data_IF_245433127460
#
_entry.id   IF_245433127460
#
_cell.length_a   1.000
_cell.length_b   1.000
_cell.length_c   1.000
_cell.angle_alpha   90.00
_cell.angle_beta   90.00
_cell.angle_gamma   90.00
#
_symmetry.space_group_name_H-M   'P 1'
#
loop_
_entity.id
_entity.type
_entity.pdbx_description
1 polymer ?
#
# COMPACT_ATOMS: atom_id res chain seq x y z
N UNK A 1 9.06 13.93 -28.33
CA UNK A 1 9.00 12.82 -27.55
C UNK A 1 7.52 12.46 -26.67
N UNK A 2 6.95 11.44 -26.77
CA UNK A 2 5.50 11.41 -25.88
C UNK A 2 5.78 10.82 -24.48
N UNK A 3 4.71 11.06 -23.71
CA UNK A 3 4.71 10.68 -22.72
C UNK A 3 3.69 9.18 -22.77
N UNK A 4 4.23 8.00 -22.11
CA UNK A 4 3.26 6.64 -21.99
C UNK A 4 2.89 6.40 -20.63
N UNK A 5 1.66 6.71 -20.45
CA UNK A 5 0.96 5.95 -18.79
C UNK A 5 0.06 4.07 -19.34
N UNK A 6 1.02 3.65 -18.39
CA UNK A 6 1.20 2.14 -18.74
C UNK A 6 0.75 1.60 -17.53
N UNK A 7 -0.76 0.88 -17.09
CA UNK A 7 -1.71 0.38 -16.31
C UNK A 7 -1.72 -0.99 -16.21
N UNK A 8 -0.88 -1.21 -15.23
CA UNK A 8 -0.67 -3.20 -15.08
C UNK A 8 -1.28 -3.49 -13.19
N UNK A 9 -1.76 -4.80 -13.04
CA UNK A 9 -2.04 -5.39 -12.14
C UNK A 9 -0.43 -5.58 -11.36
N UNK A 10 0.42 -6.25 -12.22
CA UNK A 10 1.67 -6.16 -11.37
C UNK A 10 2.60 -6.13 -12.07
N UNK A 11 4.11 -5.75 -12.12
CA UNK A 11 5.34 -5.80 -12.37
C UNK A 11 6.24 -7.06 -11.82
N UNK A 12 6.61 -7.52 -13.42
CA UNK A 12 7.76 -8.83 -13.05
C UNK A 12 8.20 -8.80 -14.65
N UNK A 13 9.11 -9.57 -14.76
CA UNK A 13 9.67 -9.48 -16.42
C UNK A 13 8.86 -9.80 -17.88
N UNK A 14 8.26 -10.45 -17.59
CA UNK A 14 6.90 -11.06 -18.44
C UNK A 14 5.96 -9.75 -19.14
N UNK A 15 5.42 -9.09 -17.80
CA UNK A 15 4.70 -7.84 -17.76
C UNK A 15 5.56 -6.66 -18.31
N UNK A 16 6.76 -6.38 -18.20
CA UNK A 16 7.71 -5.80 -19.14
C UNK A 16 7.67 -6.04 -20.10
N UNK A 17 8.25 -7.11 -20.55
CA UNK A 17 8.58 -7.26 -22.04
C UNK A 17 7.14 -7.26 -22.70
N UNK A 18 6.17 -7.09 -22.35
CA UNK A 18 4.71 -7.13 -23.03
C UNK A 18 4.72 -5.61 -23.04
N UNK A 19 5.36 -4.70 -22.48
CA UNK A 19 5.20 -3.22 -22.61
C UNK A 19 6.30 -2.83 -23.39
N UNK A 20 7.06 -3.23 -23.34
CA UNK A 20 8.05 -3.09 -24.53
C UNK A 20 7.40 -3.31 -26.19
N UNK A 21 6.92 -4.30 -26.22
CA UNK A 21 6.53 -4.61 -27.45
C UNK A 21 4.72 -3.64 -27.87
N UNK A 22 4.16 -3.02 -26.72
CA UNK A 22 3.40 -1.98 -27.19
C UNK A 22 4.18 -0.63 -27.64
N UNK A 23 5.30 -0.73 -26.64
CA UNK A 23 6.20 1.07 -26.89
C UNK A 23 6.66 0.55 -28.04
N UNK A 24 7.41 -0.23 -28.59
CA UNK A 24 7.88 -0.14 -29.89
C UNK A 24 7.02 -0.05 -30.85
N UNK A 25 5.71 -0.72 -31.35
CA UNK A 25 4.67 -0.63 -31.63
C UNK A 25 4.24 1.07 -32.12
N UNK A 26 3.67 1.51 -30.64
CA UNK A 26 3.54 2.69 -30.48
C UNK A 26 4.76 3.96 -31.38
N UNK A 27 5.89 3.96 -31.12
CA UNK A 27 7.30 4.22 -31.48
C UNK A 27 6.53 4.69 -33.11
N UNK A 28 6.69 3.39 -33.53
CA UNK A 28 6.70 2.54 -35.27
C UNK A 28 5.79 4.14 -36.03
N UNK A 29 4.81 3.61 -35.37
CA UNK A 29 3.14 4.30 -35.65
C UNK A 29 3.26 6.22 -35.16
N UNK A 30 3.92 6.22 -34.38
CA UNK A 30 3.57 8.12 -33.68
C UNK A 30 5.21 8.51 -34.62
N UNK A 31 6.76 7.73 -34.63
CA UNK A 31 7.31 8.29 -34.95
C UNK A 31 8.12 8.71 -33.99
N UNK A 32 8.13 8.97 -33.02
CA UNK A 32 8.38 9.61 -31.79
C UNK A 32 9.08 8.51 -30.42
N UNK A 33 10.09 8.84 -29.86
CA UNK A 33 10.45 8.31 -29.11
C UNK A 33 9.68 8.64 -27.72
N UNK A 34 9.39 7.51 -27.08
CA UNK A 34 8.07 7.32 -25.98
C UNK A 34 9.22 7.55 -24.30
N UNK A 35 8.54 8.36 -23.11
CA UNK A 35 8.90 8.33 -22.13
C UNK A 35 7.83 7.99 -21.11
N UNK A 36 7.90 6.31 -20.60
CA UNK A 36 7.11 5.12 -20.20
C UNK A 36 7.33 5.70 -18.24
N UNK A 37 5.72 6.01 -18.11
CA UNK A 37 5.54 5.45 -16.86
C UNK A 37 4.76 4.54 -16.39
N UNK A 38 4.87 3.16 -15.54
CA UNK A 38 3.94 2.31 -15.51
C UNK A 38 3.27 2.68 -14.06
N UNK A 39 1.99 2.77 -14.04
CA UNK A 39 1.03 2.98 -12.89
C UNK A 39 0.52 1.43 -12.12
N UNK A 40 1.01 1.39 -11.20
CA UNK A 40 0.68 0.02 -10.34
C UNK A 40 0.16 0.38 -8.67
N UNK A 41 -1.56 -0.36 -8.94
CA UNK A 41 -2.51 0.30 -7.91
C UNK A 41 -2.13 -0.46 -7.13
N UNK A 42 -1.12 -1.42 -6.86
CA UNK A 42 -1.04 -2.85 -5.99
C UNK A 42 -0.36 -2.58 -4.36
N UNK A 43 -1.38 -2.92 -3.63
CA UNK A 43 0.04 -3.30 -2.30
C UNK A 43 0.64 -4.20 -2.38
N UNK A 44 2.18 -4.03 -1.94
CA UNK A 44 2.69 -4.59 -1.46
C UNK A 44 3.27 -4.76 0.15
N UNK A 45 3.11 -5.78 0.79
CA UNK A 45 3.71 -5.82 2.30
C UNK A 45 5.02 -5.49 2.93
N UNK A 46 5.81 -5.26 1.88
CA UNK A 46 7.22 -4.52 2.18
C UNK A 46 7.40 -3.58 1.47
N UNK A 47 7.40 -2.75 1.08
CA UNK A 47 7.63 -1.11 0.50
C UNK A 47 8.95 -1.40 -0.27
N UNK A 48 10.26 -1.56 1.15
CA UNK A 48 11.59 -1.38 0.38
C UNK A 48 11.98 -2.68 -0.57
N UNK A 49 11.62 -3.94 -0.05
CA UNK A 49 11.89 -4.91 -1.14
C UNK A 49 11.33 -5.23 -2.42
N UNK A 50 9.96 -4.72 -2.82
CA UNK A 50 9.35 -3.98 -3.62
C UNK A 50 9.86 -2.85 -4.71
N UNK A 51 10.53 -1.74 -4.00
CA UNK A 51 11.21 -0.86 -4.61
C UNK A 51 13.12 -1.12 -5.21
N UNK A 52 13.57 -2.39 -4.11
CA UNK A 52 14.45 -2.88 -4.65
C UNK A 52 14.53 -3.56 -5.85
N UNK A 53 13.49 -4.57 -6.13
CA UNK A 53 12.99 -5.22 -7.39
C UNK A 53 12.62 -4.59 -8.07
N UNK A 54 12.41 -3.32 -7.85
CA UNK A 54 11.70 -2.33 -8.99
C UNK A 54 13.10 -1.60 -9.37
N UNK A 55 14.19 -1.18 -8.77
CA UNK A 55 15.51 -0.87 -9.24
C UNK A 55 16.40 -1.91 -9.54
N UNK A 56 16.01 -2.96 -9.38
CA UNK A 56 16.77 -4.11 -10.17
C UNK A 56 16.41 -4.40 -11.63
N UNK A 57 15.16 -4.56 -11.67
CA UNK A 57 14.50 -4.47 -13.05
C UNK A 57 14.97 -2.84 -14.15
N UNK A 58 14.81 -2.27 -13.10
CA UNK A 58 14.77 -0.60 -13.69
C UNK A 58 16.16 -0.25 -14.40
N UNK A 59 17.43 -0.82 -13.67
CA UNK A 59 18.84 -0.59 -13.76
C UNK A 59 19.17 -0.94 -15.16
N UNK A 60 18.37 -1.74 -16.44
CA UNK A 60 18.75 -1.60 -17.69
C UNK A 60 17.99 -1.19 -18.32
N UNK A 61 17.29 -0.01 -17.88
CA UNK A 61 16.57 0.71 -18.95
C UNK A 61 16.49 2.00 -18.48
N UNK A 62 17.40 3.13 -19.80
CA UNK A 62 16.61 4.28 -19.58
C UNK A 62 15.27 4.74 -19.65
N UNK A 63 14.67 5.53 -19.26
CA UNK A 63 13.46 5.84 -19.83
C UNK A 63 12.22 5.22 -19.35
N UNK A 64 12.11 4.74 -18.10
CA UNK A 64 10.97 4.27 -17.21
C UNK A 64 11.06 4.54 -16.46
N UNK A 65 9.83 4.79 -15.89
CA UNK A 65 9.22 5.47 -14.60
C UNK A 65 8.41 4.30 -13.64
N UNK A 66 8.34 3.64 -12.39
CA UNK A 66 7.29 3.27 -11.92
C UNK A 66 6.67 4.39 -11.07
N UNK A 67 5.35 4.22 -10.75
CA UNK A 67 4.29 5.06 -9.93
C UNK A 67 3.35 4.04 -9.19
N UNK A 68 4.18 3.40 -7.92
CA UNK A 68 3.16 2.82 -7.39
C UNK A 68 2.49 3.52 -6.45
N UNK A 69 1.41 3.46 -5.82
CA UNK A 69 -0.07 3.64 -5.28
C UNK A 69 0.29 3.86 -4.24
N UNK A 70 1.21 3.07 -3.33
CA UNK A 70 1.60 3.30 -1.86
C UNK A 70 2.52 3.23 -1.28
N UNK A 71 3.38 3.19 -2.42
CA UNK A 71 5.25 3.17 -2.46
C UNK A 71 5.32 4.95 -2.67
N UNK A 72 4.63 5.78 -3.05
CA UNK A 72 5.12 7.44 -2.87
C UNK A 72 4.14 7.74 -2.10
N UNK A 73 3.28 7.82 -1.52
CA UNK A 73 2.75 7.61 -0.26
C UNK A 73 3.95 7.34 0.77
N UNK A 74 4.02 6.25 0.84
CA UNK A 74 4.49 6.04 1.95
C UNK A 74 6.01 6.32 2.43
N UNK A 75 7.20 6.64 1.37
CA UNK A 75 8.39 7.36 1.67
C UNK A 75 8.20 8.59 1.58
N UNK A 76 7.87 8.91 2.69
CA UNK A 76 7.71 10.50 3.06
C UNK A 76 8.82 10.85 3.83
N UNK A 77 9.82 9.95 4.37
CA UNK A 77 10.48 10.41 5.23
C UNK A 77 11.84 8.56 5.25
N UNK A 78 12.78 8.71 5.82
CA UNK A 78 14.42 8.12 5.72
C UNK A 78 13.48 7.14 6.95
N UNK A 79 12.94 7.76 7.70
CA UNK A 79 12.79 7.20 9.09
C UNK A 79 12.68 5.57 9.24
N UNK A 80 13.01 4.94 10.25
CA UNK A 80 12.97 3.32 10.48
C UNK A 80 13.08 3.06 11.91
N UNK A 81 11.96 2.25 12.39
CA UNK A 81 11.80 1.13 13.51
C UNK A 81 10.82 1.69 13.86
N UNK A 82 9.90 2.60 13.71
CA UNK A 82 8.54 3.41 14.13
C UNK A 82 7.92 2.50 14.76
N UNK A 83 7.85 1.53 14.69
CA UNK A 83 7.54 0.67 15.56
C UNK A 83 7.22 0.56 17.46
N UNK A 84 8.90 0.93 17.63
CA UNK A 84 9.46 0.68 19.23
C UNK A 84 9.09 2.11 19.60
N UNK A 85 8.64 3.28 18.79
CA UNK A 85 8.03 3.98 19.28
C UNK A 85 6.86 4.44 19.71
N UNK A 86 6.17 4.16 18.47
CA UNK A 86 4.92 3.49 18.97
C UNK A 86 4.40 3.04 19.90
N UNK A 87 5.12 1.96 19.92
CA UNK A 87 4.87 0.77 21.07
C UNK A 87 5.08 1.56 22.46
N UNK A 88 6.07 1.93 22.26
CA UNK A 88 6.95 2.61 23.75
C UNK A 88 5.54 4.19 23.85
N UNK A 89 5.53 4.77 23.32
CA UNK A 89 4.50 6.01 23.55
C UNK A 89 2.89 5.34 24.35
N UNK A 90 2.68 3.67 23.80
CA UNK A 90 1.00 3.78 23.92
C UNK A 90 1.40 2.87 25.92
N UNK A 91 2.49 2.27 25.95
CA UNK A 91 2.82 1.96 27.57
C UNK A 91 3.58 2.92 28.43
N UNK A 92 3.81 3.94 28.02
CA UNK A 92 4.18 5.25 28.47
C UNK A 92 3.80 5.45 29.73
N UNK A 93 4.41 5.80 31.63
CA UNK A 93 3.88 5.89 32.40
C UNK A 93 3.54 4.11 33.05
N UNK A 94 3.01 3.17 31.89
CA UNK A 94 2.82 1.19 32.71
C UNK A 94 4.18 1.15 33.14
N UNK A 95 3.72 0.32 34.13
CA UNK A 95 5.00 -0.83 35.02
C UNK A 95 4.56 -2.06 34.15
N UNK A 96 5.69 -2.45 33.07
CA UNK A 96 5.83 -3.57 31.99
C UNK A 96 6.33 -4.37 32.65
N UNK A 97 6.20 -5.58 32.80
CA UNK A 97 6.49 -7.06 32.41
C UNK A 97 6.62 -7.92 31.41
N UNK A 98 7.68 -8.64 30.86
CA UNK A 98 8.03 -8.97 29.47
C UNK A 98 7.68 -10.32 29.77
N UNK A 99 7.07 -11.14 28.85
CA UNK A 99 7.09 -12.45 29.00
C UNK A 99 7.07 -12.97 27.68
N UNK A 100 7.50 -13.95 27.13
CA UNK A 100 6.92 -15.03 25.91
C UNK A 100 5.63 -16.34 25.93
N UNK A 101 5.13 -15.96 25.37
CA UNK A 101 4.14 -17.34 25.09
C UNK A 101 4.44 -18.69 24.44
N UNK A 102 3.66 -19.52 24.40
CA UNK A 102 3.99 -20.77 23.78
C UNK A 102 4.19 -20.43 22.30
N UNK A 103 3.61 -19.12 22.09
CA UNK A 103 4.27 -19.40 20.46
C UNK A 103 5.05 -18.36 20.15
N UNK A 104 6.05 -18.19 20.55
CA UNK A 104 6.82 -17.75 21.37
C UNK A 104 6.76 -15.79 20.98
N UNK A 105 5.70 -15.49 20.95
CA UNK A 105 5.59 -13.99 20.96
C UNK A 105 5.83 -13.16 22.58
N UNK A 106 6.23 -11.81 22.14
CA UNK A 106 6.27 -11.22 23.71
C UNK A 106 5.27 -10.20 23.90
N UNK A 107 4.62 -10.96 25.02
CA UNK A 107 3.67 -9.97 25.97
C UNK A 107 4.32 -9.18 26.68
N UNK A 108 3.71 -7.47 26.76
CA UNK A 108 3.94 -6.70 27.32
C UNK A 108 3.28 -6.43 28.41
N UNK A 109 3.20 -7.01 29.44
CA UNK A 109 1.78 -6.75 31.21
C UNK A 109 1.94 -5.88 31.82
N UNK A 110 0.96 -5.38 32.16
CA UNK A 110 0.85 -4.21 33.46
C UNK A 110 -0.32 -4.72 34.26
N UNK A 111 -0.04 -5.28 35.16
CA UNK A 111 -1.08 -5.67 36.82
C UNK A 111 -1.46 -7.12 36.13
N UNK A 112 -1.04 -7.68 35.26
CA UNK A 112 -1.54 -9.16 34.81
C UNK A 112 -2.08 -9.03 33.84
N UNK A 113 -2.62 -8.16 33.16
CA UNK A 113 -2.77 -7.75 31.55
C UNK A 113 -2.13 -7.44 30.78
N UNK A 114 -2.32 -8.11 29.80
CA UNK A 114 -1.52 -8.01 28.17
C UNK A 114 -1.93 -6.52 27.58
N UNK A 115 -0.79 -5.82 27.46
CA UNK A 115 -1.33 -4.62 26.68
C UNK A 115 -0.76 -4.78 25.15
N UNK A 116 0.72 -4.84 24.70
CA UNK A 116 0.93 -5.44 24.25
C UNK A 116 1.42 -6.95 23.60
N UNK A 117 1.15 -7.19 22.20
CA UNK A 117 1.85 -8.87 21.83
C UNK A 117 2.67 -8.19 20.43
N UNK A 118 3.88 -8.33 20.66
CA UNK A 118 4.59 -8.57 19.43
C UNK A 118 4.43 -10.30 18.84
N UNK A 119 4.56 -10.17 17.94
CA UNK A 119 4.98 -11.33 16.77
C UNK A 119 6.09 -11.01 15.83
N UNK A 120 6.73 -11.77 15.78
CA UNK A 120 7.93 -11.93 15.18
C UNK A 120 8.27 -12.96 14.00
N UNK A 121 9.07 -12.73 12.85
CA UNK A 121 8.89 -13.93 11.65
C UNK A 121 10.01 -14.99 12.44
N UNK A 122 10.50 -15.70 11.43
CA UNK A 122 11.74 -16.41 11.63
C UNK A 122 12.62 -15.98 12.35
N UNK A 123 13.48 -14.79 11.22
CA UNK A 123 14.47 -14.06 11.78
C UNK A 123 14.69 -13.16 13.03
N UNK A 124 13.56 -13.45 13.72
CA UNK A 124 13.27 -12.49 14.83
C UNK A 124 12.91 -11.08 14.65
N UNK A 125 12.69 -11.23 13.38
CA UNK A 125 12.02 -9.21 12.95
C UNK A 125 10.37 -9.30 13.54
N UNK A 126 10.10 -7.97 14.10
CA UNK A 126 8.62 -7.95 14.11
C UNK A 126 8.10 -7.57 13.03
N UNK A 127 7.02 -9.07 12.79
CA UNK A 127 6.44 -8.62 11.57
C UNK A 127 4.40 -7.86 12.01
N UNK A 128 4.28 -8.14 12.91
CA UNK A 128 2.74 -7.80 13.84
C UNK A 128 2.86 -7.80 15.05
N UNK A 129 2.25 -6.68 15.62
CA UNK A 129 2.12 -6.09 16.64
C UNK A 129 0.82 -5.68 17.16
N UNK A 130 -0.22 -6.45 18.04
CA UNK A 130 -1.55 -6.25 19.00
C UNK A 130 -1.25 -5.74 19.69
N UNK A 131 -2.58 -4.35 19.94
CA UNK A 131 -2.20 -3.27 21.21
C UNK A 131 -4.02 -3.68 21.63
N UNK A 132 -3.99 -4.05 23.26
CA UNK A 132 -4.92 -4.08 24.28
C UNK A 132 -5.20 -2.92 25.15
N UNK A 133 -6.55 -3.02 25.34
CA UNK A 133 -7.41 -2.28 26.80
C UNK A 133 -7.10 -3.36 28.15
N UNK A 134 -6.48 -2.48 28.68
CA UNK A 134 -6.26 -3.28 30.13
C UNK A 134 -7.91 -4.09 30.52
N UNK A 135 -7.73 -5.57 30.59
CA UNK A 135 -8.66 -6.56 31.03
C UNK A 135 -9.43 -7.36 29.52
N UNK A 136 -9.26 -6.52 28.42
CA UNK A 136 -9.80 -6.28 27.19
C UNK A 136 -8.65 -8.20 26.78
N UNK A 137 -9.42 -9.24 26.04
CA UNK A 137 -8.73 -10.16 25.54
C UNK A 137 -8.55 -10.17 23.82
N UNK A 138 -9.90 -9.14 23.68
CA UNK A 138 -9.09 -8.74 22.18
C UNK A 138 -8.71 -7.58 21.69
N UNK A 139 -7.79 -7.34 20.75
CA UNK A 139 -7.19 -6.37 20.84
C UNK A 139 -7.74 -5.31 20.36
N UNK A 140 -7.93 -4.04 20.26
CA UNK A 140 -8.77 -2.76 19.65
C UNK A 140 -7.62 -2.37 18.55
N UNK A 141 -6.54 -2.20 18.13
CA UNK A 141 -5.66 -2.37 17.30
C UNK A 141 -4.75 -3.35 16.83
N UNK A 142 -4.30 -3.72 15.95
CA UNK A 142 -3.06 -4.30 15.03
C UNK A 142 -2.02 -3.50 14.09
N UNK A 143 -1.53 -3.58 14.62
CA UNK A 143 -0.30 -2.89 13.28
C UNK A 143 0.75 -3.68 12.44
N UNK A 144 0.64 -3.81 11.12
CA UNK A 144 1.79 -4.52 10.75
C UNK A 144 2.84 -3.70 9.89
N UNK A 145 3.85 -4.86 9.95
CA UNK A 145 5.37 -4.16 10.20
C UNK A 145 6.35 -4.95 9.40
N UNK A 146 6.75 -3.93 8.29
CA UNK A 146 7.93 -4.60 7.28
C UNK A 146 9.24 -4.86 8.00
N UNK A 147 10.29 -5.39 7.09
CA UNK A 147 11.20 -6.04 7.19
C UNK A 147 12.40 -4.64 7.75
N UNK A 148 11.97 -3.56 7.66
CA UNK A 148 12.67 -2.40 8.26
C UNK A 148 12.08 -2.14 9.50
N UNK A 149 11.03 -2.65 10.63
CA UNK A 149 10.97 -2.07 11.59
C UNK A 149 9.71 -0.75 11.74
N UNK A 150 9.17 -0.82 10.21
CA UNK A 150 8.29 0.42 10.15
C UNK A 150 6.54 0.11 10.20
N UNK A 151 6.04 0.85 10.78
CA UNK A 151 4.28 0.33 10.37
C UNK A 151 4.28 0.63 8.84
N UNK A 152 3.24 0.04 8.29
CA UNK A 152 2.64 -0.11 7.22
C UNK A 152 1.03 -0.18 7.34
N UNK A 153 0.68 -0.44 8.29
CA UNK A 153 -0.90 -0.42 8.61
C UNK A 153 -1.42 -0.98 9.56
N UNK A 154 -2.35 0.39 10.16
CA UNK A 154 -2.99 -0.37 11.39
C UNK A 154 -4.47 -0.21 10.96
N UNK A 155 -4.55 -1.70 11.30
CA UNK A 155 -6.27 -2.15 11.87
C UNK A 155 -7.04 -2.04 13.07
N UNK A 156 -7.60 -0.99 13.25
CA UNK A 156 -8.88 -0.75 14.37
C UNK A 156 -10.21 -2.03 14.13
N UNK A 157 -10.03 -2.42 15.31
CA UNK A 157 -11.25 -3.59 15.47
C UNK A 157 -12.08 -2.54 16.86
N UNK A 158 -13.55 -3.02 16.79
CA UNK A 158 -14.44 -2.92 17.66
C UNK A 158 -14.31 -3.84 18.68
N UNK A 159 -13.88 -3.06 20.07
CA UNK A 159 -13.48 -3.41 21.31
C UNK A 159 -14.45 -4.82 21.86
N UNK A 160 -15.81 -4.74 21.35
CA UNK A 160 -16.92 -5.73 22.02
C UNK A 160 -16.72 -6.98 21.32
N UNK A 161 -17.06 -6.34 20.03
CA UNK A 161 -16.79 -7.69 18.98
C UNK A 161 -15.81 -8.54 18.36
N UNK A 162 -14.54 -7.39 18.36
CA UNK A 162 -13.48 -7.98 17.87
C UNK A 162 -13.56 -7.99 16.30
N UNK A 163 -14.74 -7.38 15.58
CA UNK A 163 -14.69 -7.14 14.29
C UNK A 163 -13.75 -6.22 13.83
N UNK A 164 -12.67 -5.97 12.61
CA UNK A 164 -12.28 -4.67 12.23
C UNK A 164 -13.25 -3.85 11.53
N UNK A 165 -12.97 -2.74 11.80
CA UNK A 165 -13.88 -1.37 11.65
C UNK A 165 -13.45 -0.91 10.64
N UNK A 166 -12.27 -0.70 10.72
CA UNK A 166 -11.12 -0.02 9.73
C UNK A 166 -9.35 -0.05 9.65
N UNK A 167 -9.21 0.13 8.56
CA UNK A 167 -7.69 -0.13 8.09
C UNK A 167 -7.55 1.32 7.79
N UNK A 168 -6.07 1.87 8.36
CA UNK A 168 -5.41 2.35 8.17
C UNK A 168 -3.70 2.44 7.01
N UNK A 169 -3.41 2.82 5.91
CA UNK A 169 -2.25 2.69 5.44
C UNK A 169 -1.58 3.81 5.76
N UNK A 170 -0.24 4.10 6.42
CA UNK A 170 0.39 5.65 7.22
C UNK A 170 2.13 5.62 6.66
N UNK A 171 2.49 6.27 6.59
CA UNK A 171 3.58 6.56 6.17
C UNK A 171 4.61 6.39 7.31
N UNK A 172 6.23 6.53 6.77
CA UNK A 172 7.10 6.40 7.70
C UNK A 172 7.13 6.95 9.19
N UNK A 173 6.24 8.34 9.12
CA UNK A 173 5.87 9.64 9.79
C UNK A 173 4.85 8.57 10.94
N UNK A 174 3.85 7.52 10.72
CA UNK A 174 2.60 7.52 10.77
C UNK A 174 1.65 8.29 10.54
N UNK A 175 1.61 8.96 9.46
CA UNK A 175 0.31 9.99 8.73
C UNK A 175 -0.27 9.10 7.97
N UNK A 176 -1.64 8.94 8.36
CA UNK A 176 -2.70 8.18 7.76
C UNK A 176 -2.80 8.83 6.29
N UNK A 177 -2.22 8.43 4.92
CA UNK A 177 -2.58 8.54 3.62
C UNK A 177 -3.66 8.03 2.88
N UNK A 178 -3.89 6.21 3.14
CA UNK A 178 -5.11 5.77 2.97
C UNK A 178 -6.06 5.15 3.85
N UNK A 179 -7.72 4.98 3.94
CA UNK A 179 -8.45 4.97 5.20
C UNK A 179 -9.58 3.60 4.56
N UNK A 180 -9.93 2.84 4.83
CA UNK A 180 -10.29 1.51 4.64
C UNK A 180 -11.60 0.88 5.62
N UNK A 181 -12.59 0.82 4.89
CA UNK A 181 -13.91 0.72 6.51
C UNK A 181 -13.89 -1.29 6.07
N UNK A 182 -14.49 -1.38 7.27
CA UNK A 182 -14.59 -2.51 6.96
C UNK A 182 -16.73 -2.60 7.31
N UNK A 183 -17.48 -3.38 6.52
CA UNK A 183 -18.64 -3.88 7.20
C UNK A 183 -18.86 -4.84 7.99
N UNK A 184 -20.02 -5.10 8.56
CA UNK A 184 -20.20 -5.94 9.63
C UNK A 184 -20.03 -7.64 9.14
N UNK A 185 -20.02 -8.11 8.30
CA UNK A 185 -19.26 -8.53 7.43
C UNK A 185 -17.97 -9.28 7.16
N UNK A 186 -17.28 -8.29 7.78
CA UNK A 186 -15.97 -7.85 7.64
C UNK A 186 -14.84 -8.06 6.52
N UNK A 187 -16.16 -7.47 4.74
CA UNK A 187 -15.84 -7.19 3.87
C UNK A 187 -15.07 -5.51 3.78
N UNK A 188 -14.46 -5.12 3.03
CA UNK A 188 -14.45 -3.91 2.87
C UNK A 188 -15.30 -2.99 1.95
N UNK A 189 -15.82 -1.82 2.31
CA UNK A 189 -17.29 -1.10 2.55
C UNK A 189 -16.62 -0.30 1.43
N UNK A 190 -15.82 0.50 1.82
CA UNK A 190 -15.73 2.10 1.44
C UNK A 190 -13.97 2.43 1.73
N UNK A 191 -13.26 3.45 1.07
CA UNK A 191 -12.31 3.64 0.85
C UNK A 191 -12.23 5.33 0.39
N UNK A 192 -11.07 6.05 1.38
CA UNK A 192 -11.07 7.35 1.10
C UNK A 192 -9.17 7.73 1.15
N UNK A 193 -8.95 8.38 -0.06
CA UNK A 193 -7.43 9.16 0.47
C UNK A 193 -7.68 9.91 1.79
N UNK A 194 -6.59 10.02 2.56
CA UNK A 194 -6.44 11.17 3.49
C UNK A 194 -5.50 12.20 3.23
N UNK A 195 -6.36 13.56 3.35
CA UNK A 195 -5.45 14.79 2.84
C UNK A 195 -5.75 15.56 1.49
N UNK A 196 -6.05 14.03 0.83
CA UNK A 196 -6.84 15.01 -0.71
C UNK A 196 -8.37 14.99 -0.52
N UNK A 197 -8.73 16.39 -1.94
CA UNK A 197 -9.79 16.66 -1.97
C UNK A 197 -10.72 15.63 -3.01
N UNK A 198 -10.46 14.34 -2.20
CA UNK A 198 -11.03 13.11 -3.26
C UNK A 198 -12.76 12.90 -2.08
N UNK A 199 -13.45 12.11 -2.35
CA UNK A 199 -15.03 11.64 -1.67
C UNK A 199 -14.06 10.24 -1.61
N UNK A 200 -15.25 9.77 -0.44
CA UNK A 200 -15.33 8.42 0.04
C UNK A 200 -15.77 7.66 -0.86
N UNK A 201 -14.97 6.72 -1.55
CA UNK A 201 -15.84 5.75 -2.75
C UNK A 201 -15.83 4.19 -1.98
N UNK A 202 -16.92 3.75 -2.45
CA UNK A 202 -17.54 2.19 -1.95
C UNK A 202 -17.05 0.96 -2.63
N UNK A 203 -15.70 0.83 -3.99
CA UNK A 203 -15.44 0.08 -4.83
C UNK A 203 -13.41 0.38 -4.70
N UNK A 204 -12.63 -0.44 -4.94
CA UNK A 204 -11.58 -0.52 -4.78
C UNK A 204 -10.90 -0.04 -5.86
N UNK A 205 -11.84 0.04 -7.28
CA UNK A 205 -11.59 0.54 -8.47
C UNK A 205 -12.23 1.90 -8.75
N UNK A 206 -12.85 2.38 -7.63
CA UNK A 206 -13.28 3.77 -7.90
C UNK A 206 -11.85 4.27 -7.16
N UNK A 207 -11.31 4.01 -6.23
CA UNK A 207 -10.71 4.29 -5.52
C UNK A 207 -9.49 4.34 -6.18
N UNK A 208 -8.87 3.49 -6.94
CA UNK A 208 -7.98 3.18 -7.80
C UNK A 208 -7.83 4.32 -8.57
N UNK A 209 -8.91 4.84 -9.29
CA UNK A 209 -9.56 5.65 -10.54
C UNK A 209 -8.91 7.53 -10.15
N UNK A 210 -9.42 7.69 -8.93
CA UNK A 210 -9.07 8.71 -8.51
C UNK A 210 -7.59 9.15 -8.62
N UNK A 211 -6.79 8.26 -7.89
CA UNK A 211 -5.02 8.38 -8.39
C UNK A 211 -4.68 8.16 -9.60
N UNK A 212 -5.21 6.77 -10.43
CA UNK A 212 -4.82 7.09 -11.58
C UNK A 212 -4.90 8.15 -12.66
N UNK A 213 -6.53 9.32 -12.29
CA UNK A 213 -6.58 10.36 -13.05
C UNK A 213 -5.49 11.49 -12.52
N UNK A 214 -4.58 11.25 -11.59
CA UNK A 214 -3.97 12.50 -11.52
C UNK A 214 -3.10 12.20 -12.18
N UNK A 215 -2.25 11.45 -12.18
CA UNK A 215 -1.03 10.75 -12.85
C UNK A 215 -1.17 10.74 -14.47
N UNK A 216 -2.49 10.83 -14.85
CA UNK A 216 -2.52 10.48 -16.74
C UNK A 216 -2.83 12.21 -17.10
N UNK A 217 -1.77 12.87 -17.61
CA UNK A 217 -2.01 14.04 -18.42
C UNK A 217 -2.67 13.64 -19.23
N UNK A 218 -3.97 14.92 -20.13
CA UNK A 218 -4.83 14.95 -21.27
C UNK A 218 -4.21 14.89 -22.42
N UNK A 219 -2.40 14.85 -22.87
CA UNK A 219 -1.95 14.61 -23.80
C UNK A 219 -1.43 13.26 -23.74
N UNK A 220 -1.38 12.01 -22.48
CA UNK A 220 -0.82 11.28 -22.60
C UNK A 220 -1.47 10.10 -23.29
N UNK A 221 -0.36 8.79 -24.27
CA UNK A 221 -0.83 8.01 -24.18
C UNK A 221 -0.39 6.92 -23.40
N UNK A 222 -2.19 6.44 -23.32
CA UNK A 222 -2.71 4.67 -22.19
C UNK A 222 -2.86 3.68 -22.96
N UNK A 223 -1.53 2.79 -22.11
CA UNK A 223 -1.91 1.41 -22.36
C UNK A 223 -2.57 0.52 -21.26
N UNK A 224 -3.66 0.27 -21.22
CA UNK A 224 -4.37 -0.83 -19.85
C UNK A 224 -3.68 -1.72 -19.91
N UNK A 225 -3.06 -2.55 -19.72
CA UNK A 225 -2.94 -4.30 -18.95
C UNK A 225 -3.53 -4.58 -17.96
N UNK A 226 -4.54 -3.38 -17.37
CA UNK A 226 -5.36 -4.26 -16.29
C UNK A 226 -6.60 -4.18 -15.99
N UNK A 227 -7.32 -5.11 -16.80
CA UNK A 227 -8.41 -5.51 -17.19
C UNK A 227 -9.70 -5.26 -16.36
N UNK A 228 -9.34 -4.79 -14.86
CA UNK A 228 -10.16 -4.26 -13.76
C UNK A 228 -10.62 -3.11 -14.14
N UNK A 229 -9.45 -2.23 -14.64
CA UNK A 229 -10.07 -1.06 -15.01
C UNK A 229 -11.09 -0.58 -16.35
N UNK A 230 -10.84 -1.68 -17.49
CA UNK A 230 -11.47 -1.38 -18.89
C UNK A 230 -12.57 -0.79 -18.48
N UNK A 231 -13.71 -0.59 -17.42
CA UNK A 231 -14.84 0.16 -17.72
C UNK A 231 -14.24 1.58 -17.03
N UNK A 232 -13.43 2.25 -16.57
CA UNK A 232 -12.87 3.27 -16.38
C UNK A 232 -12.45 4.15 -17.46
N UNK A 233 -12.36 3.03 -18.48
CA UNK A 233 -11.47 4.15 -19.67
C UNK A 233 -12.03 4.21 -21.01
N UNK A 234 -13.48 3.38 -20.60
CA UNK A 234 -14.55 3.90 -21.46
C UNK A 234 -15.29 5.47 -21.63
N UNK A 235 -14.77 6.48 -20.27
CA UNK A 235 -15.38 7.04 -20.05
C UNK A 235 -15.18 8.55 -20.06
N UNK A 236 -13.30 8.24 -19.93
CA UNK A 236 -12.81 9.70 -19.50
C UNK A 236 -11.75 10.15 -20.38
N UNK A 237 -11.14 9.03 -21.29
CA UNK A 237 -9.74 9.49 -21.76
C UNK A 237 -10.05 9.54 -23.28
N UNK A 238 -9.66 10.38 -24.09
CA UNK A 238 -9.81 10.54 -25.67
C UNK A 238 -9.63 9.05 -25.80
N UNK A 239 -10.69 8.51 -26.73
CA UNK A 239 -10.32 7.11 -27.11
C UNK A 239 -9.54 6.62 -28.34
N UNK A 240 -9.22 7.92 -28.94
CA UNK A 240 -7.70 7.90 -29.81
C UNK A 240 -6.70 7.58 -29.32
N UNK A 241 -6.17 7.99 -27.89
CA UNK A 241 -5.15 7.72 -26.99
C UNK A 241 -5.14 6.74 -25.82
N UNK A 242 -5.60 5.66 -26.12
CA UNK A 242 -6.05 4.59 -25.04
C UNK A 242 -6.37 3.42 -26.04
N UNK A 243 -5.09 2.76 -25.55
CA UNK A 243 -5.13 1.18 -26.52
C UNK A 243 -5.69 0.22 -25.28
N UNK A 244 -6.72 -0.15 -24.72
CA UNK A 244 -7.08 -1.69 -24.73
C UNK A 244 -6.53 -3.16 -25.07
N UNK A 245 -6.28 -4.25 -24.38
CA UNK A 245 -5.55 -5.09 -24.53
C UNK A 245 -6.23 -6.37 -24.29
#
# INVERSE_FOLDING_TARGET
MIQVKVIVNTINKETLKEIYRYILNLEAYTHQQSRITILDPSYNKDYYTFEEKIKNILGSISDLEVHNLYLQQYFSSDRENNINEYTNNFINGQKIEVEKNDDGHRLFKSEGHTLVSIESDKNNKVNLVEFFNKGNKIPFRRALVNGHGNIQTIRTFDDKSGKAVYEEYVDANLVPFIKIWFNKKGQKESYQFIGWDEPVVNSEVDFNDCWIRKEIGVSDYVINLNRDFDVLFSTFVDVERLFLV
#
